data_IF_830120337955
#
_entry.id   IF_830120337955
#
_cell.length_a   1.000
_cell.length_b   1.000
_cell.length_c   1.000
_cell.angle_alpha   90.00
_cell.angle_beta   90.00
_cell.angle_gamma   90.00
#
_symmetry.space_group_name_H-M   'P 1'
#
loop_
_entity.id
_entity.type
_entity.pdbx_description
1 polymer ?
#
# COMPACT_ATOMS: atom_id res chain seq x y z
N UNK A 1 4.48 -12.21 -13.86
CA UNK A 1 4.93 -12.71 -12.71
C UNK A 1 4.30 -12.57 -11.79
N UNK A 2 3.85 -11.57 -11.30
CA UNK A 2 3.34 -11.29 -10.17
C UNK A 2 1.73 -12.02 -9.99
N UNK A 3 1.14 -12.49 -11.12
CA UNK A 3 -0.14 -13.07 -11.15
C UNK A 3 0.02 -14.41 -10.97
N UNK A 4 0.32 -15.42 -10.78
CA UNK A 4 1.13 -16.57 -10.62
C UNK A 4 1.23 -16.70 -9.06
N UNK A 5 2.33 -15.75 -8.73
CA UNK A 5 2.80 -15.99 -7.30
C UNK A 5 1.27 -15.52 -6.16
N UNK A 6 0.51 -14.54 -6.86
CA UNK A 6 -0.88 -14.88 -6.08
C UNK A 6 -2.05 -15.87 -6.02
N UNK A 7 -1.46 -16.48 -7.20
CA UNK A 7 -2.59 -17.35 -7.82
C UNK A 7 -2.31 -18.45 -6.40
N UNK A 8 -1.11 -18.72 -6.26
CA UNK A 8 0.12 -19.99 -5.69
C UNK A 8 -0.50 -19.67 -3.74
N UNK A 9 0.23 -18.72 -3.37
CA UNK A 9 -0.25 -17.67 -2.30
C UNK A 9 -2.09 -17.85 -2.17
N UNK A 10 -2.75 -17.65 -2.71
CA UNK A 10 -4.76 -18.02 -2.17
C UNK A 10 -4.33 -19.50 -2.32
N UNK A 11 -3.96 -20.79 -2.99
CA UNK A 11 -4.05 -21.99 -3.04
C UNK A 11 -3.41 -22.74 -1.93
N UNK A 12 -2.28 -21.96 -0.98
CA UNK A 12 -1.69 -22.28 0.14
C UNK A 12 -2.67 -21.76 1.30
N UNK A 13 -3.13 -20.13 1.24
CA UNK A 13 -3.94 -20.40 2.27
C UNK A 13 -5.19 -20.97 2.58
N UNK A 14 -5.74 -21.02 1.07
CA UNK A 14 -6.94 -21.97 1.10
C UNK A 14 -6.64 -23.36 1.88
N UNK A 15 -5.56 -23.90 1.35
CA UNK A 15 -5.18 -25.49 2.06
C UNK A 15 -4.99 -25.94 3.44
N UNK A 16 -4.18 -24.17 4.07
CA UNK A 16 -4.03 -24.19 5.58
C UNK A 16 -5.63 -23.95 6.36
N UNK A 17 -6.31 -23.26 5.56
CA UNK A 17 -7.75 -23.39 6.62
C UNK A 17 -8.89 -24.45 6.02
N UNK A 18 -8.33 -25.29 5.07
CA UNK A 18 -8.96 -26.38 5.14
C UNK A 18 -8.93 -27.43 6.17
N UNK A 19 -7.43 -27.39 6.87
CA UNK A 19 -6.53 -28.14 7.26
C UNK A 19 -6.95 -27.66 9.31
N UNK A 20 -6.91 -26.35 9.32
CA UNK A 20 -7.41 -25.92 10.43
C UNK A 20 -9.05 -26.28 11.05
N UNK A 21 -10.08 -26.49 10.06
CA UNK A 21 -10.90 -26.71 10.19
C UNK A 21 -11.72 -27.98 10.36
N UNK A 22 -10.98 -28.90 9.25
CA UNK A 22 -11.16 -30.51 9.16
C UNK A 22 -10.28 -31.54 10.38
N UNK A 23 -9.11 -30.72 10.70
CA UNK A 23 -8.63 -32.07 11.21
C UNK A 23 -8.54 -31.75 13.33
N UNK A 24 -8.24 -32.54 13.95
CA UNK A 24 -7.86 -32.10 15.70
C UNK A 24 -6.55 -31.73 15.72
N UNK A 25 -6.02 -30.68 15.37
CA UNK A 25 -4.32 -30.60 15.07
C UNK A 25 -4.16 -30.35 16.44
N UNK A 26 -2.95 -30.61 17.13
CA UNK A 26 -2.72 -30.21 18.30
C UNK A 26 -1.97 -28.40 18.22
N UNK A 27 -2.11 -27.82 19.83
CA UNK A 27 -2.18 -26.73 19.53
C UNK A 27 -0.63 -26.06 19.09
N UNK A 28 0.25 -27.06 18.84
CA UNK A 28 1.60 -26.38 18.50
C UNK A 28 1.69 -25.97 16.75
N UNK A 29 0.74 -27.45 16.19
CA UNK A 29 0.69 -27.61 14.94
C UNK A 29 -0.20 -26.00 14.54
N UNK A 30 -1.55 -25.30 15.03
CA UNK A 30 -2.30 -24.64 15.15
C UNK A 30 -1.80 -23.71 14.91
N UNK A 31 -1.13 -22.81 16.13
CA UNK A 31 0.08 -21.97 16.28
C UNK A 31 0.78 -21.64 15.04
N UNK A 32 1.66 -22.64 14.43
CA UNK A 32 2.40 -22.81 13.06
C UNK A 32 1.45 -21.96 11.82
N UNK A 33 0.20 -23.15 11.64
CA UNK A 33 -0.58 -22.62 11.03
C UNK A 33 -0.90 -21.67 10.74
N UNK A 34 -1.37 -20.85 11.68
CA UNK A 34 -2.03 -19.44 12.02
C UNK A 34 -0.79 -18.50 11.41
N UNK A 35 0.13 -18.89 12.21
CA UNK A 35 1.13 -17.84 11.74
C UNK A 35 2.02 -17.71 10.16
N UNK A 36 1.71 -19.00 9.37
CA UNK A 36 1.76 -19.03 8.10
C UNK A 36 0.62 -18.19 7.14
N UNK A 37 -0.51 -18.66 7.69
CA UNK A 37 -1.69 -17.41 7.13
C UNK A 37 -1.86 -16.46 7.24
N UNK A 38 -1.28 -16.10 8.38
CA UNK A 38 -1.50 -14.54 8.56
C UNK A 38 -0.17 -13.98 7.90
N UNK A 39 1.02 -14.67 7.83
CA UNK A 39 2.11 -14.00 6.88
C UNK A 39 1.71 -14.19 5.35
N UNK A 40 1.12 -14.84 4.24
CA UNK A 40 0.40 -15.09 3.34
C UNK A 40 -0.21 -13.78 3.05
N UNK A 41 -1.70 -14.07 4.16
CA UNK A 41 -2.17 -12.87 3.79
C UNK A 41 -1.79 -11.18 3.91
N UNK A 42 -0.47 -10.76 4.43
CA UNK A 42 0.04 -9.55 4.85
C UNK A 42 1.07 -9.47 2.98
N UNK A 43 1.45 -10.99 2.68
CA UNK A 43 2.01 -10.52 1.43
C UNK A 43 1.10 -10.09 0.09
N UNK A 44 -0.03 -10.91 0.26
CA UNK A 44 -1.21 -10.41 -0.46
C UNK A 44 -1.71 -9.07 -0.53
N UNK A 45 -2.33 -8.26 0.99
CA UNK A 45 -2.47 -7.25 1.14
C UNK A 45 -0.87 -6.32 0.95
N UNK A 46 0.35 -6.66 0.67
CA UNK A 46 1.50 -5.68 0.26
C UNK A 46 1.38 -5.68 -1.70
N UNK A 47 1.10 -6.80 -1.89
CA UNK A 47 1.29 -6.68 -3.33
C UNK A 47 0.09 -6.20 -3.82
N UNK A 48 -1.18 -6.44 -3.61
CA UNK A 48 -2.28 -5.59 -4.08
C UNK A 48 -2.22 -4.02 -3.84
N UNK A 49 -1.73 -3.63 -2.44
CA UNK A 49 -1.06 -2.09 -2.17
C UNK A 49 -0.31 -1.60 -3.95
N UNK A 50 1.03 -2.01 -3.44
CA UNK A 50 1.90 -2.28 -4.93
C UNK A 50 1.05 -1.83 -6.30
N UNK A 51 0.47 -2.78 -6.73
CA UNK A 51 -0.40 -2.98 -7.64
C UNK A 51 -1.33 -1.65 -7.56
N UNK A 52 -2.01 -1.15 -6.35
CA UNK A 52 -2.80 -0.15 -6.61
C UNK A 52 -2.39 1.19 -6.60
N UNK A 53 -0.89 1.32 -6.16
CA UNK A 53 0.08 2.69 -5.76
C UNK A 53 0.42 2.77 -7.59
N UNK A 54 1.20 1.65 -8.31
CA UNK A 54 1.60 1.87 -9.24
C UNK A 54 0.48 2.27 -10.50
N UNK A 55 -0.68 1.78 -10.05
CA UNK A 55 -1.63 2.21 -11.04
C UNK A 55 -2.06 3.66 -10.66
N UNK A 56 -2.33 4.19 -9.66
CA UNK A 56 -2.25 5.51 -8.82
C UNK A 56 -1.60 6.84 -9.80
N UNK A 57 -0.31 6.11 -9.53
CA UNK A 57 0.81 6.85 -10.10
C UNK A 57 1.02 7.09 -11.68
N UNK A 58 0.75 5.90 -12.50
CA UNK A 58 0.28 5.65 -14.00
C UNK A 58 -1.46 6.67 -14.26
N UNK A 59 -1.83 7.16 -12.94
CA UNK A 59 -3.04 7.85 -13.72
C UNK A 59 -2.82 9.30 -12.93
N UNK A 60 -2.59 9.38 -12.15
CA UNK A 60 -1.93 10.70 -11.98
C UNK A 60 -0.80 11.57 -12.44
N UNK A 61 0.48 10.66 -12.70
CA UNK A 61 1.54 11.77 -12.86
C UNK A 61 2.42 10.39 -13.91
N UNK A 62 1.45 10.39 -14.93
CA UNK A 62 2.75 9.35 -16.01
C UNK A 62 3.05 10.12 -16.63
N UNK A 63 4.50 9.59 -16.90
CA UNK A 63 5.81 10.19 -17.35
C UNK A 63 6.49 11.26 -17.10
N UNK A 64 5.82 11.61 -15.67
CA UNK A 64 6.04 13.23 -15.39
C UNK A 64 7.58 12.66 -14.41
N UNK A 65 8.09 14.08 -14.51
CA UNK A 65 9.76 13.75 -13.58
C UNK A 65 8.81 14.81 -12.54
N UNK A 66 9.55 14.87 -11.46
CA UNK A 66 9.31 15.23 -9.93
C UNK A 66 8.90 17.10 -10.28
N UNK A 67 9.39 18.02 -10.90
CA UNK A 67 9.54 19.14 -11.32
C UNK A 67 8.53 19.55 -12.29
N UNK A 68 7.45 18.63 -12.65
CA UNK A 68 6.44 18.83 -13.52
C UNK A 68 4.93 18.60 -12.76
N UNK A 69 5.44 18.16 -10.99
CA UNK A 69 4.01 17.74 -10.32
C UNK A 69 3.47 18.88 -10.14
N UNK A 70 2.52 19.25 -10.26
CA UNK A 70 1.28 20.51 -9.54
C UNK A 70 1.06 19.75 -8.46
N UNK A 71 0.96 21.05 -6.99
CA UNK A 71 0.60 20.81 -5.87
C UNK A 71 -0.46 19.89 -5.95
N UNK A 72 -2.08 20.09 -6.88
CA UNK A 72 -3.27 19.29 -6.79
C UNK A 72 -2.91 17.67 -7.12
N UNK A 73 -2.38 17.59 -8.51
CA UNK A 73 -1.41 15.89 -8.58
C UNK A 73 -0.78 15.38 -7.16
N UNK A 74 0.04 16.25 -7.06
CA UNK A 74 0.88 15.67 -5.14
C UNK A 74 -0.50 15.45 -3.95
N UNK A 75 -1.24 16.35 -4.10
CA UNK A 75 -2.47 16.19 -3.13
C UNK A 75 -3.28 15.05 -3.47
N UNK A 76 -3.38 14.81 -4.69
CA UNK A 76 -4.49 13.55 -5.23
C UNK A 76 -3.62 12.21 -5.13
N UNK A 77 -2.33 12.14 -5.09
CA UNK A 77 -1.16 11.20 -4.84
C UNK A 77 -1.71 10.87 -3.05
N UNK A 78 -1.35 12.24 -2.46
CA UNK A 78 -1.47 11.90 -1.13
C UNK A 78 -3.11 11.27 -0.81
N UNK A 79 -4.14 11.97 -0.89
CA UNK A 79 -5.50 11.37 -0.95
C UNK A 79 -5.19 10.18 -1.26
N UNK A 80 -4.81 9.86 -2.62
CA UNK A 80 -4.82 8.48 -2.55
C UNK A 80 -4.14 7.37 -1.79
N UNK A 81 -4.35 7.72 -0.27
CA UNK A 81 -3.35 7.29 0.78
C UNK A 81 -1.87 7.13 0.91
N UNK A 82 -0.90 7.80 -0.21
CA UNK A 82 -0.01 7.16 -0.14
C UNK A 82 1.03 8.38 0.60
N UNK A 83 2.09 7.87 1.19
CA UNK A 83 2.84 8.43 2.22
C UNK A 83 3.73 9.66 1.21
N UNK A 84 4.30 10.75 1.85
CA UNK A 84 5.29 11.24 1.42
C UNK A 84 6.71 10.34 1.02
N UNK A 85 6.91 9.45 1.53
CA UNK A 85 8.03 8.20 1.41
C UNK A 85 7.88 6.75 -0.01
N UNK A 86 6.72 7.11 0.08
CA UNK A 86 5.91 6.31 -1.38
C UNK A 86 6.06 7.04 -2.77
N UNK A 87 5.70 8.28 -2.03
CA UNK A 87 6.07 9.43 -3.48
C UNK A 87 7.67 9.48 -4.08
N UNK A 88 8.52 9.93 -2.87
CA UNK A 88 9.83 10.03 -2.57
C UNK A 88 10.70 8.88 -3.38
N UNK A 89 9.91 7.42 -3.24
CA UNK A 89 10.72 6.35 -3.57
C UNK A 89 10.32 6.21 -5.19
N UNK A 90 8.98 6.48 -5.71
CA UNK A 90 8.38 6.63 -6.69
C UNK A 90 9.47 6.88 -7.94
N UNK A 91 9.96 8.57 -7.79
CA UNK A 91 10.28 9.65 -7.89
C UNK A 91 11.82 9.75 -7.95
N UNK A 92 12.26 8.58 -7.03
CA UNK A 92 13.83 8.54 -6.86
C UNK A 92 14.73 9.34 -6.22
N UNK A 93 13.89 10.08 -5.58
CA UNK A 93 14.20 11.59 -4.94
C UNK A 93 14.19 11.42 -3.19
N UNK A 94 14.82 12.27 -2.42
CA UNK A 94 14.92 12.30 -0.95
C UNK A 94 13.81 12.70 -0.37
N UNK A 95 13.43 12.24 0.92
CA UNK A 95 12.03 12.20 1.51
C UNK A 95 12.26 14.18 1.98
N UNK A 96 13.14 14.96 2.06
CA UNK A 96 13.18 16.05 2.54
C UNK A 96 13.10 17.28 1.30
N UNK A 97 13.46 16.47 0.06
CA UNK A 97 12.82 16.88 -1.09
C UNK A 97 11.07 17.40 -1.14
N UNK A 98 10.70 15.89 -0.67
CA UNK A 98 8.78 15.72 -0.40
C UNK A 98 8.35 16.92 0.32
N UNK A 99 9.51 16.41 1.83
CA UNK A 99 8.92 17.74 2.58
C UNK A 99 8.67 19.36 2.31
N UNK A 100 9.86 19.65 1.72
CA UNK A 100 10.36 20.95 1.16
C UNK A 100 9.41 21.07 0.41
N UNK A 101 8.50 20.62 -0.52
CA UNK A 101 7.49 20.37 -1.62
C UNK A 101 5.92 21.33 -0.51
N UNK A 102 5.74 20.24 0.46
CA UNK A 102 4.71 20.50 1.08
C UNK A 102 4.77 21.83 1.96
N UNK A 103 6.64 21.87 2.41
CA UNK A 103 6.40 23.28 3.38
C UNK A 103 6.26 24.87 2.92
N UNK A 104 6.87 24.64 1.00
CA UNK A 104 6.64 25.74 0.15
C UNK A 104 5.43 25.81 0.02
N UNK A 105 4.49 24.99 -0.39
CA UNK A 105 3.29 25.08 -0.97
C UNK A 105 2.27 25.07 0.08
N UNK A 106 2.58 25.55 1.61
CA UNK A 106 2.43 25.38 3.55
C UNK A 106 0.47 25.67 3.04
N UNK A 107 0.63 26.51 2.67
CA UNK A 107 -1.44 27.53 2.74
C UNK A 107 -2.19 26.92 1.90
N UNK A 108 -1.50 26.64 0.41
CA UNK A 108 -2.59 26.48 -0.12
C UNK A 108 -2.99 24.70 -0.23
N UNK A 109 -1.71 24.05 0.21
CA UNK A 109 -1.60 22.51 0.49
C UNK A 109 -2.88 22.32 1.61
N UNK A 110 -2.61 23.16 2.79
CA UNK A 110 -3.86 22.27 3.82
C UNK A 110 -4.97 23.27 3.47
N UNK A 111 -5.32 23.80 2.59
CA UNK A 111 -6.11 24.93 2.39
C UNK A 111 -7.00 23.63 1.41
N UNK A 112 -6.14 22.49 0.73
CA UNK A 112 -6.98 21.90 -0.27
C UNK A 112 -6.99 20.40 0.05
N UNK A 113 -5.87 19.84 1.04
CA UNK A 113 -5.68 18.59 1.35
C UNK A 113 -7.23 18.09 2.74
N UNK A 114 -7.49 17.50 2.64
CA UNK A 114 -8.53 16.38 3.37
C UNK A 114 -7.60 15.43 4.20
N UNK A 115 -7.53 15.82 5.41
CA UNK A 115 -6.63 14.44 6.40
C UNK A 115 -7.91 13.36 6.30
N UNK A 116 -9.00 13.26 6.56
CA UNK A 116 -10.07 12.31 6.30
C UNK A 116 -9.89 10.98 5.41
N UNK A 117 -9.92 11.96 4.19
CA UNK A 117 -9.85 11.21 2.79
C UNK A 117 -8.63 10.23 2.10
N UNK A 118 -7.75 11.08 2.75
CA UNK A 118 -5.72 10.14 3.00
C UNK A 118 -6.41 9.23 4.49
N UNK A 119 -6.71 9.39 5.49
CA UNK A 119 -6.83 8.48 6.55
C UNK A 119 -6.91 7.19 5.74
N UNK A 120 -8.30 7.27 5.59
CA UNK A 120 -9.31 6.46 4.89
C UNK A 120 -8.77 5.62 3.95
N UNK A 121 -8.29 6.26 2.50
CA UNK A 121 -7.53 5.48 1.89
C UNK A 121 -5.95 4.40 2.30
N UNK A 122 -6.21 5.34 3.78
CA UNK A 122 -4.28 4.97 4.10
C UNK A 122 -4.42 3.15 4.73
N UNK A 123 -5.82 3.52 6.00
CA UNK A 123 -5.72 3.10 6.71
C UNK A 123 -6.75 1.11 5.62
N UNK A 124 -7.29 1.35 4.16
CA UNK A 124 -7.69 0.47 3.52
C UNK A 124 -6.61 -0.55 3.05
N UNK A 125 -4.92 -0.31 3.76
CA UNK A 125 -4.00 -1.07 3.25
C UNK A 125 -3.55 -1.85 4.85
N UNK A 126 -3.79 -0.92 5.69
CA UNK A 126 -3.11 -1.26 7.00
C UNK A 126 -3.97 -2.24 8.21
N UNK A 127 -3.39 -3.54 7.85
CA UNK A 127 -3.95 -4.78 8.40
C UNK A 127 -3.72 -4.25 10.32
N UNK A 128 -5.17 -3.64 10.69
CA UNK A 128 -4.89 -3.61 11.91
C UNK A 128 -6.09 -4.36 13.04
#
# INVERSE_FOLDING_TARGET
MAVMGMTENKARQRKIISHLVSENLSLSKRKELQKELNRLMKENTEEKQKTYWSKTFDRVVRNKNWEEITLNEFIELRHAGLSGYAIADHFGISRAVVFNYTRNNRTEYYRLFDMREYQKNKEMWSDK
#
